data_IF_239264624117
#
_entry.id   IF_239264624117
#
_cell.length_a   1.000
_cell.length_b   1.000
_cell.length_c   1.000
_cell.angle_alpha   90.00
_cell.angle_beta   90.00
_cell.angle_gamma   90.00
#
_symmetry.space_group_name_H-M   'P 1'
#
loop_
_entity.id
_entity.type
_entity.pdbx_description
1 polymer ?
#
# COMPACT_ATOMS: atom_id res chain seq x y z
N UNK A 1 -30.80 3.16 -9.48
CA UNK A 1 -30.80 4.51 -8.95
C UNK A 1 -30.12 4.77 -7.56
N UNK A 2 -29.19 4.90 -7.63
CA UNK A 2 -28.42 4.82 -6.08
C UNK A 2 -28.47 6.10 -5.97
N UNK A 3 -29.04 6.39 -4.54
CA UNK A 3 -29.54 7.25 -4.01
C UNK A 3 -28.07 8.27 -3.48
N UNK A 4 -28.02 9.72 -4.13
CA UNK A 4 -26.86 10.50 -3.55
C UNK A 4 -26.59 10.44 -2.25
N UNK A 5 -25.49 10.36 -1.72
CA UNK A 5 -25.20 10.51 -0.13
C UNK A 5 -26.10 11.69 0.76
N UNK A 6 -27.25 11.78 1.56
CA UNK A 6 -27.89 12.90 2.42
C UNK A 6 -26.15 13.64 2.92
N UNK A 7 -25.93 14.53 2.15
CA UNK A 7 -24.68 15.81 2.68
C UNK A 7 -26.15 16.81 3.95
N UNK A 8 -25.32 16.38 5.39
CA UNK A 8 -25.64 16.88 6.88
C UNK A 8 -26.01 18.58 6.09
N UNK A 9 -26.76 19.07 5.84
CA UNK A 9 -27.59 20.44 5.50
C UNK A 9 -26.40 20.85 6.74
N UNK A 10 -25.41 21.87 6.80
CA UNK A 10 -25.02 22.62 8.18
C UNK A 10 -25.97 23.36 8.65
N UNK A 11 -26.67 23.72 9.91
CA UNK A 11 -27.25 24.17 10.24
C UNK A 11 -27.49 25.55 10.40
N UNK A 12 -26.77 26.16 9.15
CA UNK A 12 -26.79 28.02 9.10
C UNK A 12 -26.37 28.06 7.96
N UNK A 13 -26.96 27.28 6.87
CA UNK A 13 -26.57 27.10 5.48
C UNK A 13 -26.34 28.50 4.22
N UNK A 14 -26.84 29.62 5.10
CA UNK A 14 -27.15 30.80 4.72
C UNK A 14 -26.49 31.87 5.45
N UNK A 15 -25.12 31.79 6.48
CA UNK A 15 -24.44 32.53 7.18
C UNK A 15 -23.08 32.27 6.40
N UNK A 16 -22.95 33.80 5.74
CA UNK A 16 -21.50 34.21 5.18
C UNK A 16 -21.02 33.61 6.19
N UNK A 17 -19.44 33.03 6.30
CA UNK A 17 -18.39 32.72 7.09
C UNK A 17 -17.40 33.43 6.46
N UNK A 18 -17.33 34.96 6.91
CA UNK A 18 -16.52 35.69 7.18
C UNK A 18 -15.05 34.70 7.21
N UNK A 19 -13.68 34.36 6.41
CA UNK A 19 -12.86 33.64 7.44
C UNK A 19 -12.20 35.01 8.15
N UNK A 20 -11.87 34.57 9.03
CA UNK A 20 -11.14 35.35 10.04
C UNK A 20 -9.72 35.68 9.47
N UNK A 21 -10.03 37.21 9.08
CA UNK A 21 -8.38 37.49 8.92
C UNK A 21 -8.16 38.60 10.12
N UNK A 22 -6.43 38.07 10.21
CA UNK A 22 -5.79 38.61 10.75
C UNK A 22 -5.24 39.87 10.80
N UNK A 23 -5.30 41.08 11.60
CA UNK A 23 -5.18 42.70 11.17
C UNK A 23 -3.87 42.45 10.80
N UNK A 24 -2.77 41.56 11.60
CA UNK A 24 -1.30 41.43 10.41
C UNK A 24 -0.86 40.67 10.78
N UNK A 25 0.29 39.94 10.19
CA UNK A 25 1.05 38.96 10.29
C UNK A 25 1.42 37.83 11.17
N UNK A 26 0.91 37.38 11.86
CA UNK A 26 1.88 37.11 12.97
C UNK A 26 1.06 37.43 14.71
N UNK A 27 -0.26 37.81 14.48
CA UNK A 27 -1.30 38.82 15.69
C UNK A 27 -1.08 37.14 16.98
N UNK A 28 -0.19 37.08 17.93
CA UNK A 28 -1.18 36.62 19.18
C UNK A 28 -2.25 37.00 19.64
N UNK A 29 -2.79 35.60 20.29
CA UNK A 29 -4.01 35.90 21.57
C UNK A 29 -3.64 35.52 22.21
N UNK A 30 -4.36 35.87 23.76
CA UNK A 30 -4.55 35.49 25.02
C UNK A 30 -4.92 34.34 24.88
N UNK A 31 -4.47 33.12 25.60
CA UNK A 31 -4.54 31.44 25.50
C UNK A 31 -3.92 31.23 23.98
N UNK A 32 -4.12 31.55 23.14
CA UNK A 32 -3.15 31.15 22.07
C UNK A 32 -2.10 30.05 21.85
N UNK A 33 -2.34 28.88 21.79
CA UNK A 33 -1.15 27.78 21.83
C UNK A 33 -0.15 28.37 20.71
N UNK A 34 0.79 27.90 21.30
CA UNK A 34 1.90 27.81 20.31
C UNK A 34 1.77 27.07 19.03
N UNK A 35 2.39 27.29 18.02
CA UNK A 35 2.18 26.76 16.71
C UNK A 35 3.14 24.96 16.94
N UNK A 36 2.22 24.33 16.16
CA UNK A 36 2.58 22.94 16.24
C UNK A 36 3.52 22.77 15.63
N UNK A 37 5.05 22.11 16.80
CA UNK A 37 6.21 22.08 15.62
C UNK A 37 6.29 21.13 14.40
N UNK A 38 6.84 21.51 13.46
CA UNK A 38 7.34 21.00 11.92
C UNK A 38 7.44 19.31 12.29
N UNK A 39 6.86 18.48 11.97
CA UNK A 39 7.23 17.28 11.96
C UNK A 39 6.06 16.07 13.25
N UNK A 40 5.18 17.31 14.10
CA UNK A 40 4.74 16.31 15.05
C UNK A 40 3.97 15.45 14.86
N UNK A 41 3.59 14.57 15.59
CA UNK A 41 3.43 13.11 15.59
C UNK A 41 2.13 12.98 16.84
N UNK A 42 2.00 13.95 17.38
CA UNK A 42 0.69 13.89 18.39
C UNK A 42 -0.98 13.49 17.94
N UNK A 43 -0.99 14.09 16.73
CA UNK A 43 -2.21 13.38 15.93
C UNK A 43 -2.46 11.77 15.02
N UNK A 44 -0.91 11.52 15.10
CA UNK A 44 -0.96 10.10 14.59
C UNK A 44 -1.29 9.05 15.94
N UNK A 45 -2.20 8.19 15.10
CA UNK A 45 -2.63 7.11 15.98
C UNK A 45 -1.76 5.65 15.87
N UNK A 46 -1.62 5.07 14.44
CA UNK A 46 -0.83 4.08 14.06
C UNK A 46 -0.11 4.30 12.65
N UNK A 47 0.05 5.38 12.24
CA UNK A 47 0.84 5.75 11.08
C UNK A 47 0.89 5.11 9.51
N UNK A 48 -0.10 3.88 9.66
CA UNK A 48 -0.42 2.99 8.36
C UNK A 48 -1.07 4.14 6.89
N UNK A 49 -1.66 5.26 7.72
CA UNK A 49 -2.37 6.51 7.10
C UNK A 49 -1.39 7.69 6.61
N UNK A 50 -0.11 7.62 7.35
CA UNK A 50 0.97 8.49 7.15
C UNK A 50 1.89 8.66 5.83
N UNK A 51 1.69 9.16 4.87
CA UNK A 51 2.26 9.26 3.54
C UNK A 51 4.09 8.72 4.41
N UNK A 52 3.96 10.09 5.37
CA UNK A 52 5.35 10.19 5.37
C UNK A 52 6.20 9.20 6.54
N UNK A 53 5.11 8.25 6.92
CA UNK A 53 5.73 7.13 8.00
C UNK A 53 5.72 5.60 6.89
N UNK A 54 5.10 5.90 6.11
CA UNK A 54 4.86 4.61 5.15
C UNK A 54 5.78 4.88 4.18
N UNK A 55 5.65 5.53 3.57
CA UNK A 55 6.77 6.09 2.31
C UNK A 55 8.39 4.81 2.42
N UNK A 56 9.18 4.77 3.65
CA UNK A 56 9.84 4.60 3.38
C UNK A 56 10.59 3.43 4.02
N UNK A 57 9.13 2.63 4.51
CA UNK A 57 9.08 1.04 4.50
C UNK A 57 8.55 0.58 2.91
N UNK A 58 7.52 1.04 2.57
CA UNK A 58 7.14 0.71 1.49
C UNK A 58 8.26 0.42 0.22
N UNK A 59 9.38 1.55 0.57
CA UNK A 59 10.57 1.72 -0.61
C UNK A 59 11.35 0.33 -0.10
N UNK A 60 11.49 -0.18 0.88
CA UNK A 60 12.35 -1.24 1.15
C UNK A 60 11.74 -2.47 0.92
N UNK A 61 10.28 -2.64 0.61
CA UNK A 61 9.57 -3.65 0.66
C UNK A 61 9.77 -3.77 -0.99
N UNK A 62 9.85 -3.05 -1.54
CA UNK A 62 9.86 -2.63 -3.50
C UNK A 62 11.58 -3.14 -3.26
N UNK A 63 12.32 -2.24 -2.69
CA UNK A 63 14.02 -3.01 -2.79
C UNK A 63 13.83 -4.35 -2.75
N UNK A 64 13.50 -5.30 -1.63
CA UNK A 64 13.42 -6.46 -1.50
C UNK A 64 13.13 -7.45 -2.91
N UNK A 65 11.46 -7.35 -2.54
CA UNK A 65 10.93 -7.69 -3.85
C UNK A 65 12.18 -7.81 -5.35
N UNK A 66 12.80 -6.67 -5.80
CA UNK A 66 13.51 -6.27 -6.79
C UNK A 66 14.81 -7.27 -6.77
N UNK A 67 15.27 -7.35 -5.16
CA UNK A 67 16.43 -8.60 -4.94
C UNK A 67 15.97 -10.11 -5.41
N UNK A 68 14.53 -10.39 -5.01
CA UNK A 68 14.29 -11.01 -5.12
C UNK A 68 13.42 -12.02 -6.58
N UNK A 69 13.08 -10.90 -7.05
CA UNK A 69 12.31 -11.60 -8.19
C UNK A 69 12.51 -10.52 -9.69
N UNK A 70 13.34 -10.92 -10.87
CA UNK A 70 14.18 -9.99 -11.47
C UNK A 70 13.15 -9.43 -12.38
N UNK A 71 12.05 -10.54 -12.74
CA UNK A 71 10.88 -10.28 -14.03
C UNK A 71 10.21 -8.71 -13.49
N UNK A 72 10.21 -8.43 -12.10
CA UNK A 72 9.42 -7.50 -11.52
C UNK A 72 10.36 -6.07 -11.73
N UNK A 73 11.51 -5.69 -12.45
CA UNK A 73 11.88 -5.19 -13.07
C UNK A 73 11.52 -4.39 -13.97
N UNK A 74 10.71 -4.97 -15.19
CA UNK A 74 9.60 -4.42 -16.02
C UNK A 74 8.79 -3.48 -15.75
N UNK A 75 9.03 -2.62 -16.42
CA UNK A 75 8.05 -1.18 -15.67
C UNK A 75 6.64 -1.84 -15.83
N UNK A 76 5.99 -2.54 -16.76
CA UNK A 76 4.84 -3.09 -16.70
C UNK A 76 4.62 -3.25 -15.06
N UNK A 77 4.82 -3.83 -14.41
CA UNK A 77 4.54 -4.23 -13.30
C UNK A 77 4.87 -3.38 -11.64
N UNK A 78 5.22 -2.05 -12.24
CA UNK A 78 5.22 -0.90 -11.20
C UNK A 78 4.70 -0.93 -10.34
N UNK A 79 3.39 -0.52 -11.04
CA UNK A 79 1.98 0.12 -10.73
C UNK A 79 1.44 -0.80 -9.44
N UNK A 80 1.59 -2.01 -9.56
CA UNK A 80 1.04 -3.11 -9.08
C UNK A 80 2.29 -3.32 -7.67
N UNK A 81 3.31 -3.40 -8.19
CA UNK A 81 4.83 -3.52 -7.29
C UNK A 81 4.64 -2.77 -6.18
N UNK A 82 4.34 -1.16 -6.69
CA UNK A 82 4.13 -0.06 -5.35
C UNK A 82 2.76 -0.59 -4.63
N UNK A 83 1.46 -0.32 -5.00
CA UNK A 83 0.72 -0.78 -4.80
C UNK A 83 0.45 -2.06 -3.31
N UNK A 84 1.20 -2.64 -3.41
CA UNK A 84 1.44 -4.03 -2.88
C UNK A 84 2.56 -3.57 -1.88
N UNK A 85 3.46 -3.00 -2.01
CA UNK A 85 4.65 -2.77 -1.44
C UNK A 85 3.93 -1.71 -0.13
N UNK A 86 2.62 -0.57 -0.65
CA UNK A 86 2.05 0.39 0.28
C UNK A 86 1.71 -0.64 1.10
N UNK A 87 0.65 -1.81 0.87
CA UNK A 87 -0.27 -2.93 1.76
C UNK A 87 0.47 -3.51 2.68
N UNK A 88 1.95 -3.96 2.13
CA UNK A 88 3.13 -4.52 3.25
C UNK A 88 3.28 -3.61 4.61
N UNK A 89 3.90 -2.84 3.52
CA UNK A 89 4.15 -1.42 4.64
C UNK A 89 2.71 -1.05 5.92
N UNK A 90 1.55 -0.85 5.22
CA UNK A 90 0.21 -0.76 6.17
C UNK A 90 0.60 -1.89 7.69
N UNK A 91 1.06 -3.32 6.96
CA UNK A 91 0.66 -4.58 8.02
C UNK A 91 1.70 -4.43 8.93
N UNK A 92 2.83 -3.70 8.72
CA UNK A 92 4.27 -3.60 9.41
C UNK A 92 3.60 -2.59 10.36
N UNK A 93 3.09 -1.32 9.97
CA UNK A 93 2.94 -0.21 10.94
C UNK A 93 1.38 -0.77 11.94
N UNK A 94 0.99 -1.49 11.41
CA UNK A 94 0.05 -1.75 12.27
C UNK A 94 0.39 -3.03 12.96
N UNK A 95 1.39 -3.73 12.61
CA UNK A 95 1.48 -5.02 13.63
C UNK A 95 2.44 -3.75 14.62
N UNK A 96 3.46 -3.31 14.19
CA UNK A 96 4.04 -2.40 15.57
C UNK A 96 3.11 -1.93 16.16
N UNK A 97 2.51 -0.85 16.06
CA UNK A 97 1.52 -0.57 16.97
C UNK A 97 0.77 -1.33 18.00
N UNK A 98 0.52 -2.17 17.14
CA UNK A 98 -0.23 -3.36 18.27
C UNK A 98 0.32 -4.22 19.70
N UNK A 99 2.02 -4.24 18.60
CA UNK A 99 2.61 -4.82 19.64
C UNK A 99 3.05 -3.95 20.70
N UNK A 100 2.68 -2.51 20.74
CA UNK A 100 3.00 -1.67 21.94
C UNK A 100 1.90 -1.55 22.54
N UNK A 101 0.50 -1.14 21.39
CA UNK A 101 -0.68 -1.25 22.32
C UNK A 101 -2.07 -2.19 22.76
N UNK A 102 -1.41 -3.39 22.64
CA UNK A 102 -2.20 -4.71 22.41
C UNK A 102 -3.21 -4.57 21.56
N UNK A 103 -3.83 -6.11 21.20
CA UNK A 103 -5.10 -6.26 20.08
C UNK A 103 -5.98 -5.85 21.04
N UNK A 104 -6.65 -5.67 22.36
CA UNK A 104 -7.73 -5.38 22.99
C UNK A 104 -7.70 -4.08 23.46
N UNK A 105 -8.48 -2.99 23.71
CA UNK A 105 -8.54 -1.80 24.70
C UNK A 105 -9.03 -2.04 25.86
N UNK A 106 -9.21 -0.89 26.81
CA UNK A 106 -9.04 -1.40 28.36
C UNK A 106 -10.56 -1.55 28.63
N UNK A 107 -11.61 -1.88 27.45
CA UNK A 107 -12.80 -1.93 27.52
C UNK A 107 -13.53 -3.14 26.98
N UNK A 108 -12.24 -4.41 26.84
CA UNK A 108 -12.44 -5.42 26.29
C UNK A 108 -12.87 -5.59 24.70
N UNK A 109 -13.00 -4.49 24.10
CA UNK A 109 -12.97 -4.34 22.59
C UNK A 109 -11.67 -4.55 21.48
N UNK A 110 -11.53 -5.22 20.73
CA UNK A 110 -10.75 -5.12 19.38
C UNK A 110 -10.29 -3.57 18.92
N UNK A 111 -8.94 -3.53 19.05
CA UNK A 111 -8.22 -1.47 19.12
C UNK A 111 -9.03 -1.58 17.12
N UNK A 112 -8.98 -0.11 17.14
CA UNK A 112 -8.99 0.24 15.38
C UNK A 112 -7.61 -0.60 14.45
N UNK A 113 -6.90 -0.85 15.33
CA UNK A 113 -5.63 -1.31 14.18
C UNK A 113 -6.23 -3.10 13.94
N UNK A 114 -6.33 -3.37 14.74
CA UNK A 114 -6.65 -4.73 15.05
C UNK A 114 -7.81 -5.35 14.42
N UNK A 115 -8.80 -4.08 14.40
CA UNK A 115 -9.88 -4.71 13.24
C UNK A 115 -9.44 -4.35 11.38
N UNK A 116 -8.68 -3.29 11.16
CA UNK A 116 -8.05 -3.09 10.29
C UNK A 116 -6.75 -4.12 9.05
N UNK A 117 -6.21 -4.44 10.47
CA UNK A 117 -5.16 -5.58 10.00
C UNK A 117 -5.79 -6.89 8.66
N UNK A 118 -6.55 -7.19 9.27
CA UNK A 118 -6.75 -8.51 8.28
C UNK A 118 -7.24 -8.72 7.04
N UNK A 119 -7.65 -6.80 6.76
CA UNK A 119 -8.01 -6.45 5.58
C UNK A 119 -6.91 -6.15 4.69
N UNK A 120 -6.24 -5.72 5.34
CA UNK A 120 -4.78 -4.91 4.53
C UNK A 120 -3.55 -6.13 4.51
N UNK A 121 -3.82 -7.20 5.80
CA UNK A 121 -3.09 -8.49 5.05
C UNK A 121 -3.63 -9.21 4.10
N UNK A 122 -5.32 -9.08 3.93
CA UNK A 122 -5.46 -9.73 2.34
C UNK A 122 -5.21 -9.59 1.34
N UNK A 123 -5.36 -7.85 1.25
CA UNK A 123 -5.22 -7.22 0.04
C UNK A 123 -3.28 -7.72 0.23
N UNK A 124 -2.96 -7.34 0.54
CA UNK A 124 -1.75 -7.53 0.92
C UNK A 124 -0.91 -9.00 -0.15
N UNK A 125 -1.59 -10.02 0.55
CA UNK A 125 -2.00 -11.72 0.18
C UNK A 125 -2.15 -11.75 -1.50
N UNK A 126 -3.08 -10.90 -1.40
CA UNK A 126 -3.94 -11.00 -2.99
C UNK A 126 -2.64 -10.03 -3.85
N UNK A 127 -2.72 -8.96 -3.86
CA UNK A 127 -1.09 -8.74 -4.60
C UNK A 127 -0.23 -9.27 -4.56
N UNK A 128 0.51 -9.97 -3.81
CA UNK A 128 1.60 -10.90 -3.78
C UNK A 128 1.24 -11.92 -4.70
N UNK A 129 0.34 -12.78 -4.87
CA UNK A 129 -0.52 -13.70 -5.74
C UNK A 129 -0.19 -13.23 -7.35
N UNK A 130 -1.35 -12.43 -7.23
CA UNK A 130 -1.05 -11.61 -8.72
C UNK A 130 0.39 -11.12 -9.04
N UNK A 131 0.99 -10.91 -8.25
CA UNK A 131 2.95 -10.52 -8.56
C UNK A 131 3.74 -11.89 -8.97
N UNK A 132 2.98 -12.77 -8.93
CA UNK A 132 3.76 -14.03 -9.37
C UNK A 132 4.75 -14.52 -7.51
N UNK A 133 4.26 -13.63 -6.55
CA UNK A 133 5.32 -13.56 -5.25
C UNK A 133 4.90 -14.81 -4.28
N UNK A 134 4.13 -15.21 -4.53
CA UNK A 134 4.02 -17.22 -3.35
C UNK A 134 4.70 -17.40 -4.09
N UNK A 135 4.78 -18.88 -3.42
CA UNK A 135 5.50 -20.47 -3.52
C UNK A 135 4.39 -20.89 -4.90
N UNK A 136 3.41 -21.07 -4.62
CA UNK A 136 2.52 -21.42 -5.46
C UNK A 136 2.14 -20.82 -6.95
N UNK A 137 2.48 -19.28 -6.89
CA UNK A 137 2.03 -18.68 -8.26
C UNK A 137 3.58 -18.82 -8.61
N UNK A 138 4.64 -18.75 -7.82
CA UNK A 138 6.06 -18.90 -8.62
C UNK A 138 6.25 -20.18 -9.25
N UNK A 139 5.90 -21.46 -8.59
CA UNK A 139 6.14 -22.73 -9.31
C UNK A 139 5.15 -22.68 -10.88
N UNK A 140 3.72 -22.05 -10.38
CA UNK A 140 3.47 -22.40 -11.98
C UNK A 140 4.05 -21.43 -12.62
N UNK A 141 4.59 -20.43 -12.39
CA UNK A 141 4.97 -19.13 -13.55
C UNK A 141 6.53 -20.61 -13.99
N UNK A 142 6.84 -20.73 -13.12
CA UNK A 142 8.72 -21.82 -13.53
C UNK A 142 8.04 -22.99 -14.26
N UNK A 143 6.48 -23.53 -14.14
CA UNK A 143 6.35 -24.48 -15.06
C UNK A 143 6.27 -23.98 -16.62
N UNK A 144 5.16 -23.14 -16.41
CA UNK A 144 4.73 -22.39 -17.61
C UNK A 144 5.90 -22.20 -18.15
N UNK A 145 7.20 -21.53 -18.08
CA UNK A 145 8.08 -20.95 -18.61
C UNK A 145 9.10 -22.48 -19.65
N UNK A 146 9.26 -23.54 -18.37
CA UNK A 146 9.76 -24.58 -18.77
C UNK A 146 8.81 -25.38 -19.71
N UNK A 147 7.74 -25.07 -19.92
CA UNK A 147 6.94 -25.81 -21.21
C UNK A 147 7.50 -25.20 -22.61
N UNK A 148 7.30 -23.86 -22.31
CA UNK A 148 7.31 -22.60 -23.34
C UNK A 148 9.27 -23.34 -23.80
N UNK A 149 10.15 -23.38 -23.21
CA UNK A 149 11.21 -23.39 -23.55
C UNK A 149 11.39 -25.01 -24.07
N UNK A 150 10.85 -25.82 -23.61
CA UNK A 150 10.48 -27.30 -24.30
C UNK A 150 9.94 -27.04 -25.82
N UNK A 151 8.99 -26.65 -25.95
CA UNK A 151 8.36 -26.27 -27.06
C UNK A 151 9.17 -25.58 -28.06
N UNK A 152 9.79 -24.84 -28.09
CA UNK A 152 10.74 -23.68 -28.71
C UNK A 152 11.99 -24.36 -29.26
N UNK A 153 12.11 -25.45 -28.34
CA UNK A 153 13.92 -26.03 -28.96
C UNK A 153 13.48 -27.55 -30.12
N UNK A 154 12.48 -27.87 -29.81
CA UNK A 154 11.52 -28.43 -30.34
C UNK A 154 11.19 -28.00 -31.77
N UNK A 155 10.47 -26.70 -31.80
CA UNK A 155 10.12 -26.26 -33.01
C UNK A 155 11.79 -25.88 -33.93
N UNK A 156 12.83 -25.47 -33.53
CA UNK A 156 14.06 -24.68 -33.72
C UNK A 156 15.03 -26.02 -34.31
N UNK A 157 14.64 -27.68 -33.39
CA UNK A 157 15.31 -28.78 -33.79
C UNK A 157 14.50 -29.37 -35.37
N UNK A 158 13.30 -28.61 -35.51
CA UNK A 158 12.32 -29.26 -36.75
C UNK A 158 12.61 -28.22 -38.02
N UNK A 159 13.13 -26.98 -37.50
CA UNK A 159 13.80 -26.45 -38.70
C UNK A 159 15.34 -26.93 -39.02
N UNK A 160 16.25 -26.82 -38.46
CA UNK A 160 17.27 -27.51 -38.90
C UNK A 160 17.45 -29.14 -39.31
N UNK A 161 16.18 -30.02 -38.94
CA UNK A 161 16.33 -30.79 -39.58
C UNK A 161 15.59 -30.69 -40.98
N UNK A 162 15.23 -29.59 -41.32
CA UNK A 162 13.90 -28.81 -43.31
C UNK A 162 15.17 -28.40 -43.68
N UNK A 163 16.30 -27.26 -43.19
CA UNK A 163 17.43 -26.64 -43.94
C UNK A 163 18.39 -28.06 -44.28
N UNK A 164 18.70 -29.17 -43.62
CA UNK A 164 20.00 -29.93 -43.78
C UNK A 164 19.10 -31.27 -44.93
N UNK A 165 18.35 -30.96 -45.53
CA UNK A 165 17.78 -31.58 -46.23
C UNK A 165 17.51 -30.88 -48.04
N UNK A 166 17.29 -29.76 -47.89
CA UNK A 166 17.87 -28.39 -49.26
C UNK A 166 18.60 -28.72 -49.57
#
# INVERSE_FOLDING_TARGET
>A
MAGAPIRRARKKAGVEVTPFTPAFPGQEFEGQRPPFEKNNTLSLKHGAHSERSLKPIAEAWVKTALAQCAYLRDPSYEPALLAWARFEAKCDLLHDWIDENGLIDDYGQATPAAKLLPTYEGRAAALRATLGMDPISRAKLQRDAAATQVDLAALMAQEDTEDDRT
#
